data_IF_065399216954
#
_entry.id   IF_065399216954
#
_cell.length_a   1.000
_cell.length_b   1.000
_cell.length_c   1.000
_cell.angle_alpha   90.00
_cell.angle_beta   90.00
_cell.angle_gamma   90.00
#
_symmetry.space_group_name_H-M   'P 1'
#
loop_
_entity.id
_entity.type
_entity.pdbx_description
1 polymer ?
#
# COMPACT_ATOMS: atom_id res chain seq x y z
N UNK A 1 -14.61 -5.18 -32.36
CA UNK A 1 -13.54 -4.51 -31.46
C UNK A 1 -13.33 -5.68 -30.40
N UNK A 2 -13.95 -5.96 -29.29
CA UNK A 2 -13.98 -6.65 -28.03
C UNK A 2 -13.57 -8.36 -28.24
N UNK A 3 -13.34 -8.66 -29.26
CA UNK A 3 -13.57 -10.01 -29.41
C UNK A 3 -12.01 -10.27 -29.46
N UNK A 4 -11.20 -9.19 -30.02
CA UNK A 4 -9.88 -9.46 -30.45
C UNK A 4 -8.89 -9.45 -29.54
N UNK A 5 -9.00 -8.64 -28.52
CA UNK A 5 -8.23 -8.48 -27.08
C UNK A 5 -8.57 -9.14 -26.31
N UNK A 6 -9.79 -10.36 -25.96
CA UNK A 6 -9.30 -11.62 -25.43
C UNK A 6 -8.87 -12.32 -25.61
N UNK A 7 -8.66 -12.44 -27.49
CA UNK A 7 -7.85 -13.72 -28.40
C UNK A 7 -5.97 -13.12 -27.95
N UNK A 8 -5.94 -12.00 -27.73
CA UNK A 8 -4.14 -12.04 -27.79
C UNK A 8 -4.13 -12.05 -26.35
N UNK A 9 -5.01 -11.74 -25.32
CA UNK A 9 -4.53 -12.01 -23.51
C UNK A 9 -4.25 -13.29 -23.37
N UNK A 10 -4.89 -14.72 -24.35
CA UNK A 10 -5.21 -15.97 -24.35
C UNK A 10 -3.84 -16.27 -24.96
N UNK A 11 -3.89 -15.67 -25.92
CA UNK A 11 -2.49 -16.58 -26.85
C UNK A 11 -1.17 -15.94 -26.57
N UNK A 12 -0.93 -14.76 -25.47
CA UNK A 12 0.43 -14.45 -24.68
C UNK A 12 0.51 -15.83 -23.68
N UNK A 13 -0.80 -16.32 -23.30
CA UNK A 13 -0.98 -17.57 -21.50
C UNK A 13 -0.15 -18.70 -22.84
N UNK A 14 -0.67 -19.22 -23.58
CA UNK A 14 -0.63 -20.20 -24.48
C UNK A 14 0.56 -20.44 -25.26
N UNK A 15 0.73 -19.07 -25.70
CA UNK A 15 2.73 -19.09 -26.03
C UNK A 15 3.88 -19.80 -24.87
N UNK A 16 3.78 -18.82 -23.96
CA UNK A 16 4.43 -19.43 -22.23
C UNK A 16 4.59 -20.59 -22.26
N UNK A 17 3.00 -21.50 -22.60
CA UNK A 17 3.35 -23.02 -22.46
C UNK A 17 4.27 -23.49 -23.29
N UNK A 18 4.61 -23.27 -24.38
CA UNK A 18 4.65 -24.32 -25.20
C UNK A 18 6.40 -24.23 -25.40
N UNK A 19 7.35 -23.13 -25.09
CA UNK A 19 8.87 -23.16 -25.19
C UNK A 19 9.09 -23.68 -23.98
N UNK A 20 8.18 -23.95 -23.10
CA UNK A 20 9.19 -24.31 -21.80
C UNK A 20 8.91 -26.14 -21.62
N UNK A 21 8.04 -26.52 -22.38
CA UNK A 21 7.79 -28.28 -22.41
C UNK A 21 8.84 -29.29 -23.11
N UNK A 22 10.15 -29.07 -23.17
CA UNK A 22 10.63 -29.45 -23.57
C UNK A 22 12.05 -30.31 -22.96
N UNK A 23 12.39 -29.34 -21.70
CA UNK A 23 13.73 -29.88 -21.66
C UNK A 23 13.63 -29.71 -19.51
N UNK A 24 12.12 -30.09 -18.92
CA UNK A 24 12.32 -29.76 -17.45
C UNK A 24 11.62 -30.92 -17.00
N UNK A 25 11.72 -32.42 -17.34
CA UNK A 25 11.20 -33.58 -17.31
C UNK A 25 11.53 -33.85 -15.46
N UNK A 26 12.52 -34.04 -15.20
CA UNK A 26 13.26 -33.85 -13.44
C UNK A 26 13.36 -33.29 -12.66
N UNK A 27 13.10 -31.36 -12.82
CA UNK A 27 13.70 -30.63 -11.69
C UNK A 27 12.17 -30.69 -11.14
N UNK A 28 11.33 -29.88 -12.37
CA UNK A 28 9.80 -29.05 -12.05
C UNK A 28 8.93 -30.33 -10.38
N UNK A 29 9.37 -31.14 -10.07
CA UNK A 29 8.63 -31.32 -8.96
C UNK A 29 9.31 -30.84 -7.57
N UNK A 30 10.39 -30.83 -7.42
CA UNK A 30 11.09 -30.33 -6.78
C UNK A 30 10.96 -28.84 -6.82
N UNK A 31 10.65 -27.88 -8.05
CA UNK A 31 10.87 -26.52 -7.91
C UNK A 31 9.52 -26.25 -7.48
N UNK A 32 8.01 -27.26 -8.00
CA UNK A 32 7.17 -26.50 -7.14
C UNK A 32 6.58 -26.82 -5.61
N UNK A 33 7.63 -27.58 -4.96
CA UNK A 33 7.16 -27.72 -3.67
C UNK A 33 8.01 -26.88 -2.88
N UNK A 34 9.48 -26.10 -3.44
CA UNK A 34 10.43 -25.00 -3.26
C UNK A 34 9.52 -24.21 -3.53
N UNK A 35 9.22 -23.63 -4.31
CA UNK A 35 8.02 -22.47 -4.43
C UNK A 35 6.99 -22.36 -3.70
N UNK A 36 6.20 -23.95 -3.60
CA UNK A 36 5.45 -23.71 -2.20
C UNK A 36 5.71 -23.14 -0.80
N UNK A 37 7.12 -24.36 -0.41
CA UNK A 37 7.66 -24.07 0.50
C UNK A 37 8.37 -22.27 1.18
N UNK A 38 9.16 -21.63 0.13
CA UNK A 38 9.04 -20.49 -0.45
C UNK A 38 8.28 -20.00 -0.29
N UNK A 39 7.20 -19.04 -0.76
CA UNK A 39 5.92 -18.70 -0.36
C UNK A 39 5.34 -19.20 0.74
N UNK A 40 5.19 -19.78 1.43
CA UNK A 40 4.90 -20.33 2.70
C UNK A 40 5.73 -19.75 3.83
N UNK A 41 7.17 -19.96 3.53
CA UNK A 41 8.13 -18.88 4.47
C UNK A 41 8.01 -17.56 4.37
N UNK A 42 8.16 -16.82 3.18
CA UNK A 42 8.02 -15.46 2.97
C UNK A 42 6.75 -14.70 3.64
N UNK A 43 5.83 -15.62 3.83
CA UNK A 43 4.19 -14.86 4.39
C UNK A 43 4.32 -15.20 6.23
N UNK A 44 5.49 -16.33 6.71
CA UNK A 44 5.14 -16.28 7.65
C UNK A 44 6.12 -15.13 8.33
N UNK A 45 7.17 -14.49 7.56
CA UNK A 45 7.75 -13.78 8.58
C UNK A 45 7.03 -12.27 8.48
N UNK A 46 6.53 -12.26 9.93
CA UNK A 46 6.82 -10.91 10.79
C UNK A 46 7.51 -10.21 10.52
N UNK A 47 8.27 -8.79 10.30
CA UNK A 47 9.43 -8.32 10.25
C UNK A 47 10.22 -8.88 11.09
N UNK A 48 9.75 -9.21 12.31
CA UNK A 48 11.03 -10.24 13.61
C UNK A 48 11.37 -11.32 13.00
N UNK A 49 10.68 -12.13 11.83
CA UNK A 49 11.53 -13.54 11.77
C UNK A 49 12.20 -13.05 10.51
N UNK A 50 11.86 -11.44 9.97
CA UNK A 50 12.63 -11.51 8.44
C UNK A 50 14.16 -10.79 9.35
N UNK A 51 14.33 -10.40 10.27
CA UNK A 51 15.59 -10.04 11.26
C UNK A 51 16.12 -11.11 11.83
N UNK A 52 15.57 -12.15 12.26
CA UNK A 52 16.17 -13.70 12.76
C UNK A 52 16.23 -14.98 12.02
N UNK A 53 15.11 -15.01 10.78
CA UNK A 53 15.37 -16.08 9.21
C UNK A 53 15.98 -15.75 8.31
N UNK A 54 16.10 -14.42 8.26
CA UNK A 54 16.91 -13.92 6.70
C UNK A 54 18.08 -13.88 7.50
N UNK A 55 18.75 -14.62 8.07
CA UNK A 55 20.77 -14.73 9.02
C UNK A 55 21.01 -15.39 7.72
N UNK A 56 20.63 -15.90 6.81
CA UNK A 56 21.54 -16.33 5.92
C UNK A 56 22.27 -15.73 4.78
N UNK A 57 22.71 -14.64 5.50
CA UNK A 57 23.72 -13.95 4.86
C UNK A 57 24.79 -13.32 6.18
N UNK A 58 26.31 -13.12 5.61
CA UNK A 58 27.18 -13.28 6.54
C UNK A 58 27.41 -11.71 6.69
N UNK A 59 27.93 -11.07 6.07
CA UNK A 59 28.07 -9.09 5.03
C UNK A 59 26.92 -8.18 5.07
N UNK A 60 26.41 -8.85 3.69
CA UNK A 60 25.41 -7.75 3.24
C UNK A 60 24.74 -8.67 2.21
N UNK A 61 23.32 -8.07 1.93
CA UNK A 61 22.62 -8.55 0.59
C UNK A 61 22.45 -7.47 0.09
N UNK A 62 22.02 -7.59 -1.45
CA UNK A 62 21.70 -6.81 -2.10
C UNK A 62 20.32 -6.65 -3.41
N UNK A 63 19.35 -6.72 -3.42
CA UNK A 63 18.08 -7.18 -3.94
C UNK A 63 16.80 -5.94 -3.81
N UNK A 64 16.12 -6.41 -4.07
CA UNK A 64 14.88 -5.06 -4.10
C UNK A 64 13.82 -6.00 -4.71
N UNK A 65 12.56 -5.11 -5.59
CA UNK A 65 11.12 -5.09 -6.22
C UNK A 65 11.00 -3.97 -6.97
N UNK A 66 9.91 -4.88 -7.91
CA UNK A 66 9.69 -4.03 -9.06
C UNK A 66 8.28 -5.05 -9.50
N UNK A 67 7.57 -3.89 -10.48
CA UNK A 67 6.34 -4.35 -10.44
C UNK A 67 6.16 -3.37 -11.95
N UNK A 68 5.19 -4.15 -13.06
CA UNK A 68 4.85 -3.39 -14.01
C UNK A 68 3.18 -3.52 -14.67
N UNK A 69 2.66 -3.37 -14.77
CA UNK A 69 1.14 -3.16 -15.11
C UNK A 69 0.71 -2.21 -16.41
N UNK A 70 -0.01 -2.64 -17.41
CA UNK A 70 -1.07 -2.59 -18.77
C UNK A 70 -2.13 -2.75 -17.59
N UNK A 71 -2.89 -1.13 -17.67
CA UNK A 71 -4.41 -1.33 -17.04
C UNK A 71 -5.09 -0.69 -18.37
N UNK A 72 -6.32 -1.32 -17.97
CA UNK A 72 -7.41 -0.98 -19.68
C UNK A 72 -8.98 -1.00 -18.43
N UNK A 73 -8.92 0.72 -18.62
CA UNK A 73 -9.66 1.07 -17.90
C UNK A 73 -11.08 1.74 -18.90
N UNK A 74 -12.29 1.81 -17.65
CA UNK A 74 -13.15 1.94 -18.17
C UNK A 74 -13.87 3.56 -17.00
N UNK A 75 -13.90 4.25 -16.74
CA UNK A 75 -14.31 5.24 -16.07
C UNK A 75 -15.55 5.78 -15.46
N UNK A 76 -16.29 4.97 -16.43
CA UNK A 76 -18.19 5.44 -16.45
C UNK A 76 -18.08 6.80 -16.70
N UNK A 77 -19.15 7.59 -16.26
CA UNK A 77 -19.68 8.54 -16.54
C UNK A 77 -19.25 10.00 -16.08
N UNK A 78 -19.19 9.49 -14.84
CA UNK A 78 -18.87 10.60 -13.74
C UNK A 78 -17.11 10.45 -13.54
N UNK A 79 -15.88 10.19 -14.13
CA UNK A 79 -15.09 10.53 -14.02
C UNK A 79 -13.90 11.23 -12.53
N UNK A 80 -14.43 12.45 -12.80
CA UNK A 80 -14.16 13.60 -11.99
C UNK A 80 -15.18 13.96 -10.68
N UNK A 81 -15.83 13.12 -10.35
CA UNK A 81 -16.55 13.05 -8.87
C UNK A 81 -17.28 14.46 -8.57
N UNK A 82 -17.77 14.56 -9.89
CA UNK A 82 -18.47 15.59 -9.43
C UNK A 82 -19.13 16.73 -11.23
N UNK A 83 -18.78 16.14 -11.87
CA UNK A 83 -19.33 16.44 -13.35
C UNK A 83 -21.13 16.19 -13.68
N UNK A 84 -21.54 16.90 -13.11
CA UNK A 84 -22.91 16.90 -13.16
C UNK A 84 -23.64 16.43 -14.38
N UNK A 85 -22.86 16.94 -15.93
CA UNK A 85 -23.13 16.27 -17.10
C UNK A 85 -22.68 15.15 -17.26
N UNK A 86 -23.26 14.51 -17.97
CA UNK A 86 -23.14 12.45 -18.26
C UNK A 86 -22.20 13.25 -19.59
N UNK A 87 -20.91 12.92 -18.80
CA UNK A 87 -19.95 12.96 -19.81
C UNK A 87 -19.54 11.78 -20.78
N UNK A 88 -19.75 11.75 -21.76
CA UNK A 88 -19.16 9.89 -22.71
C UNK A 88 -17.87 9.52 -22.04
N UNK A 89 -18.91 8.01 -21.86
CA UNK A 89 -17.77 7.27 -21.44
C UNK A 89 -16.50 7.29 -21.52
N UNK A 90 -15.45 7.71 -20.50
CA UNK A 90 -14.12 7.92 -20.76
C UNK A 90 -13.30 6.50 -20.87
N UNK A 91 -12.41 6.18 -21.66
CA UNK A 91 -11.75 4.47 -21.91
C UNK A 91 -10.65 4.91 -21.86
N UNK A 92 -9.55 4.82 -20.97
CA UNK A 92 -8.24 4.86 -21.10
C UNK A 92 -7.13 3.44 -20.49
N UNK A 93 -6.47 3.36 -21.34
CA UNK A 93 -5.45 1.95 -21.82
C UNK A 93 -4.14 2.92 -21.14
N UNK A 94 -3.69 2.13 -20.13
CA UNK A 94 -2.40 2.63 -19.58
C UNK A 94 -1.45 2.01 -19.49
N UNK A 95 -0.25 1.98 -19.37
CA UNK A 95 1.16 0.80 -19.00
C UNK A 95 2.18 1.80 -18.66
N UNK A 96 2.65 1.16 -17.15
CA UNK A 96 2.95 1.91 -15.53
C UNK A 96 4.68 0.77 -15.42
N UNK A 97 5.29 1.39 -14.60
CA UNK A 97 6.51 0.94 -13.77
C UNK A 97 5.79 1.64 -12.08
N UNK A 98 4.85 1.15 -11.58
CA UNK A 98 4.25 1.79 -10.63
C UNK A 98 5.71 2.24 -9.16
N UNK A 99 6.60 1.07 -9.38
CA UNK A 99 7.41 1.20 -8.62
C UNK A 99 8.59 0.08 -8.98
N UNK A 100 9.85 0.53 -8.74
CA UNK A 100 11.32 0.11 -8.56
C UNK A 100 11.92 0.20 -7.34
N UNK A 101 12.22 -0.57 -6.56
CA UNK A 101 13.06 -0.31 -5.31
C UNK A 101 14.32 -1.21 -5.29
N UNK A 102 15.57 -0.53 -4.84
CA UNK A 102 16.45 -1.43 -4.44
C UNK A 102 16.85 -1.65 -3.00
N UNK A 103 17.12 -3.00 -2.51
CA UNK A 103 17.18 -3.00 -1.01
C UNK A 103 18.41 -3.23 -0.63
N UNK A 104 19.37 -3.04 0.34
CA UNK A 104 20.19 -3.18 0.95
C UNK A 104 20.31 -2.89 2.47
N UNK A 105 21.10 -4.08 2.82
CA UNK A 105 21.41 -4.81 4.13
C UNK A 105 23.07 -4.73 4.18
N UNK A 106 23.21 -4.69 5.55
CA UNK A 106 24.83 -4.52 6.12
C UNK A 106 25.14 -4.98 7.47
N UNK A 107 25.50 -5.98 7.65
CA UNK A 107 25.90 -6.05 9.03
C UNK A 107 27.20 -5.58 8.91
N UNK A 108 27.18 -5.02 10.42
CA UNK A 108 28.42 -4.26 10.78
C UNK A 108 29.43 -5.08 11.59
N UNK A 109 28.14 -5.49 12.54
CA UNK A 109 28.54 -6.66 13.52
C UNK A 109 27.39 -7.68 13.47
N UNK A 110 27.59 -9.14 14.55
CA UNK A 110 26.18 -9.58 14.56
C UNK A 110 25.01 -9.11 15.50
N UNK A 111 25.18 -7.89 15.95
CA UNK A 111 24.33 -7.43 17.10
C UNK A 111 23.71 -5.96 15.84
N UNK A 112 24.75 -5.36 14.82
CA UNK A 112 24.55 -3.98 14.40
C UNK A 112 24.18 -4.00 13.10
N UNK A 113 23.00 -3.81 12.33
CA UNK A 113 22.89 -4.11 10.69
C UNK A 113 22.49 -2.43 10.46
N UNK A 114 23.06 -2.26 9.40
CA UNK A 114 22.21 -1.23 8.63
C UNK A 114 21.12 -1.59 7.47
N UNK A 115 20.03 -1.32 7.51
CA UNK A 115 19.08 -1.56 6.58
C UNK A 115 18.74 -0.43 5.73
N UNK A 116 18.65 -0.52 4.29
CA UNK A 116 18.22 0.54 3.17
C UNK A 116 17.00 -0.16 2.14
N UNK A 117 16.48 1.21 1.85
CA UNK A 117 15.70 0.82 1.16
C UNK A 117 15.56 2.60 -0.27
N UNK A 118 15.69 2.41 -1.30
CA UNK A 118 15.46 3.36 -2.38
C UNK A 118 14.56 3.28 -2.90
N UNK A 119 13.36 3.78 -2.92
CA UNK A 119 12.33 3.57 -4.15
C UNK A 119 12.19 4.77 -5.38
N UNK A 120 11.93 4.02 -6.53
CA UNK A 120 11.61 4.77 -8.03
C UNK A 120 10.10 4.83 -8.11
N UNK A 121 9.49 5.68 -7.69
CA UNK A 121 8.16 5.66 -8.28
C UNK A 121 7.94 5.99 -9.84
N UNK A 122 6.70 5.58 -10.13
CA UNK A 122 6.63 5.96 -11.65
C UNK A 122 7.84 6.28 -12.90
N UNK A 123 8.64 5.66 -12.92
CA UNK A 123 10.04 5.71 -13.40
C UNK A 123 11.06 6.84 -12.82
N UNK A 124 10.82 7.38 -11.51
CA UNK A 124 11.97 8.04 -10.85
C UNK A 124 11.36 9.40 -11.18
N UNK A 125 12.16 10.80 -10.60
CA UNK A 125 12.57 11.52 -11.36
C UNK A 125 11.49 12.65 -11.80
N UNK A 126 10.69 13.60 -10.93
CA UNK A 126 10.89 14.87 -10.84
C UNK A 126 9.20 15.34 -11.09
N UNK A 127 9.05 16.93 -11.00
CA UNK A 127 8.45 17.58 -11.10
C UNK A 127 8.21 18.48 -12.34
N UNK A 128 7.86 18.24 -13.50
CA UNK A 128 8.07 18.67 -14.30
C UNK A 128 6.92 19.80 -14.71
N UNK A 129 7.47 21.47 -14.74
CA UNK A 129 6.62 22.53 -15.33
C UNK A 129 6.01 22.02 -16.84
N UNK A 130 4.83 21.85 -17.03
CA UNK A 130 4.33 22.02 -18.21
C UNK A 130 3.78 23.38 -18.67
N UNK A 131 4.08 24.22 -19.90
CA UNK A 131 3.49 25.30 -19.82
C UNK A 131 2.78 25.34 -21.03
N UNK A 132 1.43 24.47 -20.95
CA UNK A 132 0.30 24.29 -22.07
C UNK A 132 0.44 26.36 -22.80
N UNK A 133 0.16 25.95 -24.08
CA UNK A 133 -0.52 26.77 -25.21
C UNK A 133 -1.79 26.35 -25.31
N UNK A 134 -3.14 26.72 -24.05
CA UNK A 134 -4.40 26.65 -23.96
C UNK A 134 -4.42 26.78 -25.82
N UNK A 135 -6.09 26.34 -26.14
CA UNK A 135 -6.13 26.48 -27.69
C UNK A 135 -6.96 27.94 -27.99
N UNK A 136 -6.98 29.16 -26.96
CA UNK A 136 -7.68 30.43 -26.63
C UNK A 136 -5.83 31.39 -26.44
N UNK A 137 -4.58 30.96 -25.85
CA UNK A 137 -3.53 31.65 -26.10
C UNK A 137 -3.24 32.42 -24.76
N UNK A 138 -4.15 30.95 -23.94
CA UNK A 138 -4.18 31.57 -22.32
C UNK A 138 -2.92 30.25 -22.01
N UNK A 139 -2.19 31.07 -21.56
CA UNK A 139 -1.14 30.17 -20.51
C UNK A 139 -0.90 29.74 -19.50
N UNK A 140 -1.97 27.78 -19.80
CA UNK A 140 -1.90 27.35 -18.57
C UNK A 140 -0.67 26.59 -18.13
N UNK A 141 -0.28 26.74 -16.82
CA UNK A 141 1.23 26.01 -16.16
C UNK A 141 0.37 24.92 -15.66
N UNK A 142 0.80 23.78 -15.91
CA UNK A 142 0.47 22.63 -15.43
C UNK A 142 1.72 21.88 -14.37
N UNK A 143 1.21 21.30 -13.61
CA UNK A 143 2.35 20.69 -12.79
C UNK A 143 2.42 19.15 -12.98
N UNK A 144 2.95 18.68 -14.24
CA UNK A 144 2.92 17.15 -14.05
C UNK A 144 3.53 16.96 -13.22
N UNK A 145 2.83 15.42 -11.89
CA UNK A 145 3.81 15.29 -10.98
C UNK A 145 4.24 14.01 -11.78
N UNK A 146 5.91 14.02 -11.69
CA UNK A 146 6.85 12.96 -12.18
C UNK A 146 6.58 11.84 -11.55
N UNK A 147 7.18 10.71 -11.95
CA UNK A 147 8.23 9.97 -10.68
C UNK A 147 8.47 10.64 -9.65
N UNK A 148 8.83 9.92 -8.26
CA UNK A 148 9.40 10.60 -7.31
C UNK A 148 10.74 9.34 -7.30
N UNK A 149 12.08 9.59 -6.71
CA UNK A 149 12.89 8.97 -5.97
C UNK A 149 12.65 9.27 -4.43
N UNK A 150 12.70 8.45 -3.12
CA UNK A 150 12.88 8.25 -1.95
C UNK A 150 13.42 7.24 -1.50
N UNK A 151 13.99 8.00 -0.45
CA UNK A 151 14.33 6.81 0.30
C UNK A 151 12.94 5.94 1.61
N UNK A 152 12.84 5.03 1.02
CA UNK A 152 11.97 4.81 1.54
C UNK A 152 12.06 4.14 3.26
N UNK A 153 13.31 3.56 3.16
CA UNK A 153 14.32 2.97 4.61
C UNK A 153 14.85 3.44 4.42
N UNK A 154 15.86 3.42 5.55
CA UNK A 154 16.98 4.10 6.36
C UNK A 154 17.31 3.93 7.61
N UNK A 155 17.88 2.91 8.21
CA UNK A 155 18.13 2.47 9.52
C UNK A 155 19.15 1.63 9.95
N UNK A 156 19.34 2.03 11.17
CA UNK A 156 20.54 1.20 12.45
C UNK A 156 19.79 0.73 13.17
N UNK A 157 19.78 -0.95 13.09
CA UNK A 157 19.27 -1.96 14.23
C UNK A 157 20.17 -2.42 15.33
N UNK A 158 20.05 -2.40 15.95
CA UNK A 158 20.51 -3.06 17.11
C UNK A 158 19.83 -3.97 18.12
N UNK A 159 19.94 -5.29 17.84
CA UNK A 159 19.65 -6.55 18.40
C UNK A 159 20.57 -6.68 19.97
N UNK A 160 19.47 -6.02 21.12
CA UNK A 160 20.12 -6.37 22.47
C UNK A 160 19.58 -7.70 22.96
N UNK A 161 19.02 -8.07 22.62
CA UNK A 161 18.56 -9.19 23.07
C UNK A 161 17.77 -10.22 21.89
N UNK A 162 17.32 -11.26 22.09
CA UNK A 162 16.11 -12.04 21.17
C UNK A 162 14.72 -11.60 21.41
N UNK A 163 14.56 -10.84 22.61
CA UNK A 163 13.27 -10.35 22.48
C UNK A 163 13.28 -8.56 22.64
N UNK A 164 14.31 -8.34 22.59
CA UNK A 164 14.30 -6.74 22.18
C UNK A 164 15.65 -6.31 21.29
N UNK A 165 15.16 -5.66 20.08
CA UNK A 165 15.64 -4.58 19.01
C UNK A 165 15.27 -3.78 19.34
N UNK A 166 16.28 -2.66 18.97
CA UNK A 166 16.43 -1.36 18.61
C UNK A 166 16.66 -0.72 17.54
N UNK A 167 15.71 0.17 16.73
CA UNK A 167 15.85 0.25 15.53
C UNK A 167 16.00 1.94 15.43
N UNK A 168 16.70 2.80 14.80
CA UNK A 168 16.65 4.15 14.49
C UNK A 168 16.95 4.06 13.03
N UNK A 169 16.02 5.52 12.30
CA UNK A 169 16.40 6.27 11.19
C UNK A 169 15.19 6.26 10.78
N UNK A 170 14.96 6.26 9.07
CA UNK A 170 13.82 6.38 8.54
C UNK A 170 12.70 5.36 8.98
N UNK A 171 11.65 4.56 9.13
CA UNK A 171 10.99 3.77 9.53
C UNK A 171 9.55 3.56 8.71
N UNK A 172 9.82 2.50 8.62
CA UNK A 172 7.81 2.17 7.81
C UNK A 172 7.19 1.87 9.24
N UNK A 173 6.49 2.94 9.05
CA UNK A 173 5.59 2.83 10.37
C UNK A 173 4.50 1.42 10.16
N UNK A 174 4.20 0.51 11.87
CA UNK A 174 3.39 -0.59 11.46
C UNK A 174 1.84 -0.22 11.68
N UNK A 175 1.12 -0.04 10.93
CA UNK A 175 -0.24 0.72 10.76
C UNK A 175 -0.70 0.27 9.45
N UNK A 176 -1.84 -0.98 9.74
CA UNK A 176 -2.88 -1.54 8.93
C UNK A 176 -1.90 -2.40 8.16
N UNK A 177 -2.41 -3.02 7.29
CA UNK A 177 -1.85 -4.90 7.17
C UNK A 177 -1.28 -4.16 5.25
N UNK A 178 -1.69 -3.48 4.61
CA UNK A 178 -0.48 -3.05 3.61
C UNK A 178 0.11 -2.46 3.93
N UNK A 179 0.72 -1.34 4.61
CA UNK A 179 2.01 -0.94 5.00
C UNK A 179 2.83 -1.65 4.99
N UNK A 180 2.72 -2.35 6.12
CA UNK A 180 3.89 -3.67 6.28
C UNK A 180 4.18 -4.22 5.53
N UNK A 181 3.07 -4.65 4.54
CA UNK A 181 3.24 -5.69 3.34
C UNK A 181 2.96 -5.37 2.26
N UNK A 182 3.58 -3.70 1.31
CA UNK A 182 3.29 -3.74 0.68
C UNK A 182 4.12 -3.99 -0.56
N UNK A 183 5.11 -4.95 -0.23
CA UNK A 183 5.67 -5.54 -1.72
C UNK A 183 4.65 -6.56 -2.34
N UNK A 184 4.49 -6.43 -3.93
CA UNK A 184 3.78 -6.90 -5.18
C UNK A 184 3.48 -8.18 -4.70
N UNK A 185 4.49 -9.10 -4.09
CA UNK A 185 4.31 -10.65 -4.01
C UNK A 185 3.35 -11.06 -2.80
N UNK A 186 2.82 -9.76 -1.81
CA UNK A 186 2.14 -9.95 -0.54
C UNK A 186 1.08 -9.48 -0.55
N UNK A 187 0.07 -9.41 -1.86
CA UNK A 187 -1.31 -9.06 -2.13
C UNK A 187 -1.38 -9.57 -3.66
N UNK A 188 -3.11 -10.05 -3.93
CA UNK A 188 -3.44 -10.50 -4.93
C UNK A 188 -3.60 -9.91 -5.81
N UNK A 189 -3.60 -9.65 -6.84
CA UNK A 189 -3.81 -8.81 -7.98
C UNK A 189 -2.74 -7.65 -8.40
N UNK A 190 -2.87 -7.04 -9.70
CA UNK A 190 -2.00 -5.84 -10.26
C UNK A 190 -2.09 -4.58 -9.19
N UNK A 191 -2.89 -4.30 -7.94
CA UNK A 191 -3.13 -3.36 -7.53
C UNK A 191 -3.22 -3.37 -5.62
N UNK A 192 -2.33 -2.53 -4.91
CA UNK A 192 -2.68 -2.67 -3.61
C UNK A 192 -4.21 -2.95 -3.28
N UNK A 193 -4.66 -2.94 -1.80
CA UNK A 193 -6.24 -3.24 -1.35
C UNK A 193 -6.04 -1.78 -1.40
N UNK A 194 -7.13 -0.97 -1.79
CA UNK A 194 -7.17 0.41 -1.88
C UNK A 194 -7.52 1.73 -0.46
N UNK A 195 -7.95 0.66 -0.04
CA UNK A 195 -8.80 1.42 1.51
C UNK A 195 -7.95 2.45 1.84
N UNK A 196 -6.31 0.97 2.44
CA UNK A 196 -5.50 1.48 3.46
C UNK A 196 -4.79 2.54 2.63
N UNK A 197 -4.47 2.27 1.15
CA UNK A 197 -3.47 3.61 0.74
C UNK A 197 -4.21 4.60 0.10
N UNK A 198 -5.64 4.87 0.47
CA UNK A 198 -6.21 5.88 0.50
C UNK A 198 -6.41 7.00 1.66
N UNK A 199 -6.59 6.56 2.95
CA UNK A 199 -7.20 7.15 3.94
C UNK A 199 -5.73 7.25 4.74
N UNK A 200 -4.68 6.30 4.66
CA UNK A 200 -3.30 6.62 4.69
C UNK A 200 -1.95 6.80 4.49
N UNK A 201 -0.79 7.52 4.67
CA UNK A 201 -0.09 7.37 3.69
C UNK A 201 0.47 5.97 3.12
N UNK A 202 1.01 5.86 2.01
CA UNK A 202 1.36 4.48 1.84
C UNK A 202 2.47 4.35 0.64
N UNK A 203 3.79 4.25 0.57
CA UNK A 203 3.75 3.26 1.83
C UNK A 203 4.48 4.46 2.94
N UNK A 204 3.50 4.12 4.45
CA UNK A 204 3.83 5.08 5.59
C UNK A 204 5.13 4.74 6.00
N UNK A 205 6.16 5.62 6.05
CA UNK A 205 7.18 5.76 6.39
C UNK A 205 7.84 6.93 7.39
N UNK A 206 8.45 7.17 8.53
CA UNK A 206 8.75 8.13 9.67
C UNK A 206 10.24 8.56 9.79
N UNK A 207 10.65 9.71 10.31
CA UNK A 207 12.01 9.23 11.23
C UNK A 207 11.26 8.96 12.67
N UNK A 208 12.27 8.16 13.25
CA UNK A 208 11.95 7.51 14.87
C UNK A 208 12.97 6.85 15.00
N UNK A 209 12.65 6.33 16.61
CA UNK A 209 13.16 5.16 17.03
C UNK A 209 11.82 3.94 17.43
N UNK A 210 12.48 2.86 16.89
CA UNK A 210 11.58 2.06 17.19
C UNK A 210 12.25 0.97 18.03
N UNK A 211 11.49 0.26 19.25
CA UNK A 211 11.90 -0.98 19.93
C UNK A 211 10.88 -2.25 19.61
N UNK A 212 11.73 -3.40 19.00
CA UNK A 212 10.58 -4.34 18.76
C UNK A 212 11.35 -5.65 19.23
N UNK A 213 10.30 -6.62 19.16
CA UNK A 213 10.81 -8.47 19.89
C UNK A 213 9.66 -8.99 19.57
N UNK A 214 9.76 -10.58 19.89
CA UNK A 214 8.94 -11.39 20.10
C UNK A 214 9.33 -11.71 21.40
N UNK A 215 7.69 -12.77 22.02
CA UNK A 215 8.53 -13.00 23.12
C UNK A 215 6.81 -13.96 23.22
N UNK A 216 6.87 -15.22 24.30
CA UNK A 216 5.92 -16.43 24.48
C UNK A 216 6.75 -17.64 23.80
N UNK A 217 5.98 -18.63 23.87
CA UNK A 217 6.39 -19.90 22.57
C UNK A 217 4.98 -20.76 22.28
N UNK A 218 4.95 -21.29 21.14
CA UNK A 218 3.67 -22.36 21.08
C UNK A 218 2.73 -21.66 20.82
N UNK A 219 1.13 -21.61 21.40
CA UNK A 219 0.30 -20.99 21.00
C UNK A 219 -0.22 -20.07 21.58
N UNK A 220 1.11 -19.17 22.96
CA UNK A 220 1.29 -17.97 22.98
C UNK A 220 2.14 -17.48 22.22
N UNK A 221 2.23 -17.03 21.35
CA UNK A 221 3.58 -16.43 20.36
C UNK A 221 3.21 -15.10 19.93
N UNK A 222 3.71 -13.91 20.59
CA UNK A 222 3.77 -12.52 19.77
C UNK A 222 4.67 -11.66 19.41
N UNK A 223 4.44 -11.07 18.43
CA UNK A 223 4.99 -9.90 17.73
C UNK A 223 5.00 -8.69 18.87
N UNK A 224 5.62 -7.57 18.84
CA UNK A 224 5.59 -6.58 19.32
C UNK A 224 6.31 -5.42 18.53
N UNK A 225 5.64 -4.10 18.09
CA UNK A 225 6.17 -3.06 17.98
C UNK A 225 5.87 -1.80 18.47
N UNK A 226 6.93 -0.51 19.02
CA UNK A 226 6.02 0.48 19.55
C UNK A 226 6.95 1.40 19.01
N UNK A 227 6.73 2.46 18.63
CA UNK A 227 7.69 3.42 17.19
C UNK A 227 7.30 5.16 18.40
N UNK A 228 8.46 5.54 18.46
CA UNK A 228 8.42 7.22 18.63
C UNK A 228 8.81 7.90 17.40
N UNK A 229 8.15 8.47 16.39
CA UNK A 229 8.24 9.05 15.33
C UNK A 229 7.79 10.63 14.94
N UNK A 230 8.13 11.16 13.77
CA UNK A 230 7.86 12.21 13.42
C UNK A 230 6.00 12.20 13.33
N UNK A 231 5.11 13.00 13.23
CA UNK A 231 3.69 13.50 13.48
C UNK A 231 3.37 13.48 12.65
N UNK A 232 2.25 13.29 11.73
CA UNK A 232 1.77 13.89 10.48
C UNK A 232 1.34 15.46 10.88
N UNK A 233 1.23 16.33 9.65
CA UNK A 233 1.14 17.65 9.38
C UNK A 233 -0.67 17.84 9.06
N UNK A 234 -1.19 18.70 9.38
CA UNK A 234 -2.88 18.72 9.18
C UNK A 234 -2.78 19.73 8.00
N UNK A 235 -1.77 20.10 7.15
CA UNK A 235 -1.56 21.27 6.22
C UNK A 235 -1.73 20.48 5.28
N UNK A 236 -1.46 18.92 5.56
CA UNK A 236 -1.70 17.82 4.24
C UNK A 236 -3.01 17.38 4.23
N UNK A 237 -4.32 17.67 4.75
CA UNK A 237 -5.46 16.70 5.13
C UNK A 237 -6.26 16.91 4.21
N UNK A 238 -6.70 16.17 3.67
CA UNK A 238 -7.89 16.41 2.70
C UNK A 238 -9.24 15.88 3.12
N UNK A 239 -10.14 16.08 1.60
CA UNK A 239 -11.29 15.13 1.66
C UNK A 239 -11.42 13.82 1.06
N UNK A 240 -10.73 14.12 0.23
CA UNK A 240 -10.30 12.66 -0.75
C UNK A 240 -9.53 11.83 -0.15
N UNK A 241 -8.88 12.03 0.55
CA UNK A 241 -7.42 11.06 1.10
C UNK A 241 -7.31 11.39 2.59
N UNK A 242 -7.71 11.85 3.40
CA UNK A 242 -7.93 12.29 4.48
C UNK A 242 -6.94 12.41 5.15
N UNK A 243 -5.63 11.64 5.88
CA UNK A 243 -4.78 12.20 6.40
C UNK A 243 -3.57 12.29 5.54
N UNK A 244 -3.96 11.27 4.05
CA UNK A 244 -2.89 10.74 3.76
C UNK A 244 -1.48 11.68 3.08
N UNK A 245 -2.31 13.02 2.57
CA UNK A 245 -1.01 13.74 2.37
C UNK A 245 -0.23 15.00 3.09
N UNK A 246 -0.57 14.48 4.77
CA UNK A 246 -0.08 14.70 5.80
C UNK A 246 1.21 14.19 5.90
N UNK A 247 1.84 13.20 5.19
CA UNK A 247 3.17 12.94 5.48
C UNK A 247 4.15 13.74 5.06
N UNK A 248 5.25 13.92 6.38
CA UNK A 248 6.37 15.10 5.71
C UNK A 248 7.24 14.73 5.25
N UNK A 249 8.24 15.49 4.57
CA UNK A 249 9.24 15.71 3.34
C UNK A 249 9.76 14.52 3.87
N UNK A 250 10.73 14.30 2.63
CA UNK A 250 11.66 13.29 2.71
C UNK A 250 12.88 13.23 2.70
N UNK A 251 13.62 14.25 2.61
CA UNK A 251 14.98 14.55 2.51
C UNK A 251 14.92 16.25 3.39
N UNK A 252 13.91 16.83 3.96
CA UNK A 252 14.13 18.00 4.63
C UNK A 252 13.85 17.41 5.80
N UNK A 253 14.15 19.03 6.93
CA UNK A 253 14.04 18.81 8.48
C UNK A 253 12.69 18.44 8.73
N UNK A 254 12.40 17.20 9.21
CA UNK A 254 10.94 16.56 9.28
C UNK A 254 10.32 17.90 10.73
N UNK A 255 9.35 18.19 10.87
CA UNK A 255 9.14 18.95 12.40
C UNK A 255 8.13 17.82 12.87
N UNK A 256 9.45 18.19 14.21
CA UNK A 256 8.99 16.72 15.79
C UNK A 256 8.15 17.71 16.51
N UNK A 257 7.79 18.98 16.42
CA UNK A 257 7.00 19.56 17.67
C UNK A 257 6.02 18.59 18.37
N UNK A 258 4.79 17.96 17.59
CA UNK A 258 4.44 17.09 18.18
C UNK A 258 4.41 15.34 17.54
N UNK A 259 5.39 14.68 18.22
CA UNK A 259 5.46 13.42 18.31
C UNK A 259 4.14 12.39 18.03
N UNK A 260 4.66 11.48 16.74
CA UNK A 260 3.65 10.07 16.89
C UNK A 260 3.96 8.87 17.80
N UNK A 261 3.18 8.52 18.05
CA UNK A 261 3.60 7.06 19.22
C UNK A 261 2.48 6.37 18.56
N UNK A 262 3.40 5.07 17.93
CA UNK A 262 3.05 3.62 17.22
C UNK A 262 2.94 2.75 17.80
N UNK A 263 2.40 1.71 18.22
CA UNK A 263 2.09 0.41 19.14
C UNK A 263 1.38 -0.39 17.96
N UNK A 264 2.08 -1.73 17.74
CA UNK A 264 1.55 -3.34 16.97
C UNK A 264 1.83 -4.08 18.30
N UNK A 265 0.54 -4.85 18.16
CA UNK A 265 0.66 -5.98 18.51
C UNK A 265 0.23 -7.48 17.67
N UNK A 266 1.03 -8.49 17.93
CA UNK A 266 0.74 -9.35 16.17
C UNK A 266 1.29 -10.78 18.05
N UNK A 267 -0.20 -11.95 17.09
CA UNK A 267 -0.25 -12.64 17.20
C UNK A 267 0.00 -14.13 16.26
N UNK A 268 0.85 -14.93 16.90
CA UNK A 268 1.58 -16.27 15.79
C UNK A 268 1.24 -17.54 16.22
N UNK A 269 0.54 -17.46 17.01
CA UNK A 269 0.74 -19.08 18.27
C UNK A 269 0.06 -19.89 17.01
N UNK A 270 -0.58 -19.79 16.09
CA UNK A 270 -1.24 -21.03 15.29
C UNK A 270 -0.80 -21.07 14.29
N UNK A 271 0.07 -21.80 13.66
CA UNK A 271 0.21 -22.41 12.55
C UNK A 271 -0.29 -21.61 11.52
N UNK A 272 0.22 -20.91 10.20
CA UNK A 272 -0.38 -20.11 9.06
C UNK A 272 -1.64 -18.72 9.54
N UNK A 273 -1.51 -18.77 10.58
CA UNK A 273 -2.48 -17.55 11.37
C UNK A 273 -1.40 -16.02 12.03
N UNK A 274 -1.89 -14.99 11.37
CA UNK A 274 -1.53 -14.34 12.14
C UNK A 274 -2.43 -13.17 12.01
N UNK A 275 -2.54 -12.57 13.55
CA UNK A 275 -3.69 -11.75 13.78
C UNK A 275 -2.91 -10.86 14.22
N UNK A 276 -3.21 -9.30 13.83
CA UNK A 276 -2.56 -8.19 14.28
C UNK A 276 -3.29 -7.05 14.71
N UNK A 277 -3.09 -5.83 15.57
CA UNK A 277 -3.80 -5.05 15.73
C UNK A 277 -2.46 -3.56 16.22
N UNK A 278 -2.73 -2.23 16.25
CA UNK A 278 -2.16 -1.53 16.07
C UNK A 278 -2.39 -0.08 16.23
N UNK A 279 -2.04 1.02 16.80
CA UNK A 279 -2.79 2.21 16.87
C UNK A 279 -1.97 3.26 16.88
N UNK A 280 -2.07 3.95 16.35
CA UNK A 280 -1.37 5.39 16.45
C UNK A 280 -1.81 6.88 17.13
N UNK A 281 -1.03 7.36 17.35
CA UNK A 281 -1.71 8.73 18.06
C UNK A 281 -0.44 9.87 17.96
N UNK A 282 -1.07 10.96 17.52
CA UNK A 282 -0.67 12.61 17.17
C UNK A 282 -1.38 13.21 18.08
N UNK A 283 -0.52 13.87 19.35
CA UNK A 283 -1.49 14.63 20.22
C UNK A 283 -1.94 15.82 19.55
N UNK A 284 -1.03 16.52 18.53
CA UNK A 284 -1.11 17.51 17.51
C UNK A 284 -1.11 17.99 16.23
N UNK A 285 -1.37 17.48 15.50
CA UNK A 285 -0.85 17.46 14.03
C UNK A 285 -0.06 18.92 13.28
N UNK A 286 -1.39 19.67 14.11
CA UNK A 286 -1.28 21.52 13.40
C UNK A 286 0.04 21.63 14.12
N UNK A 287 0.40 21.31 15.22
CA UNK A 287 1.68 21.33 15.41
C UNK A 287 3.24 21.70 14.48
N UNK A 288 2.92 20.78 14.01
CA UNK A 288 3.63 20.12 12.64
C UNK A 288 3.77 20.63 11.21
N UNK A 289 2.68 22.02 11.10
CA UNK A 289 2.56 22.58 10.45
C UNK A 289 3.89 23.78 10.52
N UNK A 290 4.40 24.09 9.61
CA UNK A 290 5.25 25.68 9.18
C UNK A 290 4.07 27.26 9.37
N UNK A 291 2.82 26.56 9.29
CA UNK A 291 1.62 27.45 9.57
C UNK A 291 1.49 27.73 10.87
N UNK A 292 2.03 27.88 12.01
CA UNK A 292 1.67 27.64 13.24
C UNK A 292 0.84 29.03 13.70
N UNK A 293 0.77 29.89 12.76
CA UNK A 293 0.12 31.14 13.62
C UNK A 293 -1.66 30.73 12.42
N UNK A 294 -2.00 29.95 11.63
CA UNK A 294 -2.93 30.14 11.15
C UNK A 294 -3.62 28.86 12.01
N UNK A 295 -3.28 28.03 12.61
CA UNK A 295 -3.69 26.85 13.57
C UNK A 295 -3.01 26.97 15.49
N UNK A 296 -4.06 28.00 15.12
CA UNK A 296 -3.93 28.69 17.07
C UNK A 296 -5.08 27.41 17.49
N UNK A 297 -4.92 26.14 17.54
CA UNK A 297 -5.63 25.44 18.22
C UNK A 297 -4.83 23.72 17.86
N UNK A 298 -5.52 22.70 18.46
CA UNK A 298 -4.45 21.59 18.73
C UNK A 298 -5.86 20.65 17.61
N UNK A 299 -5.02 19.33 16.98
CA UNK A 299 -5.90 18.69 16.43
C UNK A 299 -5.66 17.32 16.44
N UNK A 300 -5.91 16.75 17.59
CA UNK A 300 -5.23 14.80 17.98
C UNK A 300 -5.53 14.39 16.59
N UNK A 301 -4.98 13.31 16.62
CA UNK A 301 -5.29 12.35 15.41
C UNK A 301 -4.97 10.88 16.49
N UNK A 302 -5.98 10.10 16.01
CA UNK A 302 -5.87 8.30 16.12
C UNK A 302 -6.30 7.82 15.30
N UNK A 303 -5.40 6.41 14.81
CA UNK A 303 -5.68 5.22 14.29
C UNK A 303 -5.62 4.27 14.68
N UNK A 304 -6.90 3.33 14.55
CA UNK A 304 -6.94 2.18 15.48
C UNK A 304 -6.81 1.06 14.10
N UNK A 305 -6.29 0.35 14.00
CA UNK A 305 -6.60 -1.17 13.00
C UNK A 305 -6.25 -2.61 13.05
N UNK A 306 -7.14 -3.60 13.23
CA UNK A 306 -7.18 -5.05 13.39
C UNK A 306 -6.90 -5.46 11.88
N UNK A 307 -5.73 -6.49 11.98
CA UNK A 307 -5.69 -7.42 10.43
C UNK A 307 -5.61 -8.91 10.76
N UNK A 308 -5.83 -9.34 10.13
CA UNK A 308 -5.96 -11.57 9.75
C UNK A 308 -4.97 -11.51 8.71
N UNK A 309 -4.15 -12.67 8.72
CA UNK A 309 -3.53 -13.56 7.44
C UNK A 309 -3.77 -14.98 8.01
N UNK A 310 -4.62 -15.56 7.17
CA UNK A 310 -3.95 -17.18 7.38
C UNK A 310 -3.60 -17.42 5.85
N UNK A 311 -2.36 -18.44 5.87
CA UNK A 311 -2.05 -19.61 4.76
C UNK A 311 -1.42 -20.78 4.83
N UNK A 312 -1.73 -21.33 4.53
CA UNK A 312 -1.81 -22.77 4.38
C UNK A 312 -1.34 -23.22 2.74
N UNK A 313 -0.95 -24.73 2.51
CA UNK A 313 -0.25 -24.84 1.79
C UNK A 313 -1.84 -24.89 0.37
N UNK A 314 -3.20 -24.47 0.83
CA UNK A 314 -4.15 -24.74 -0.17
C UNK A 314 -4.76 -23.07 -0.30
N UNK A 315 -4.91 -22.80 0.77
CA UNK A 315 -5.44 -21.32 0.99
C UNK A 315 -4.41 -20.41 1.22
N UNK A 316 -4.80 -18.80 0.58
CA UNK A 316 -4.12 -17.54 1.48
C UNK A 316 -5.41 -17.23 1.91
N UNK A 317 -5.69 -16.04 2.97
CA UNK A 317 -6.70 -15.32 3.18
C UNK A 317 -6.22 -14.22 3.36
N UNK A 318 -6.83 -12.65 3.72
CA UNK A 318 -6.38 -11.58 4.10
C UNK A 318 -7.14 -11.02 4.85
N UNK A 319 -7.43 -10.12 5.50
CA UNK A 319 -8.78 -9.05 5.92
C UNK A 319 -7.93 -7.78 6.93
N UNK A 320 -8.46 -7.08 6.58
CA UNK A 320 -8.04 -5.62 7.60
C UNK A 320 -9.39 -4.83 7.82
N UNK A 321 -9.05 -3.88 9.23
CA UNK A 321 -9.69 -3.41 9.61
C UNK A 321 -8.89 -2.08 9.67
N UNK A 322 -9.76 -0.49 9.18
CA UNK A 322 -8.83 0.59 10.14
C UNK A 322 -10.05 1.67 10.57
N UNK A 323 -9.75 2.39 11.74
CA UNK A 323 -11.01 3.45 11.96
C UNK A 323 -9.99 4.50 12.21
N UNK A 324 -10.07 5.72 12.09
CA UNK A 324 -9.51 7.23 12.16
C UNK A 324 -10.32 7.69 13.08
N UNK A 325 -10.06 8.78 13.67
CA UNK A 325 -10.55 10.31 14.09
C UNK A 325 -9.36 11.14 14.60
N UNK A 326 -9.63 12.26 13.67
CA UNK A 326 -9.58 13.39 13.57
C UNK A 326 -10.24 14.43 14.50
N UNK A 327 -9.64 14.79 15.80
CA UNK A 327 -10.39 16.08 16.59
C UNK A 327 -10.30 17.66 16.29
N UNK A 328 -11.40 18.09 15.90
CA UNK A 328 -11.05 20.11 15.18
C UNK A 328 -10.84 19.90 13.77
N UNK A 329 -11.73 18.80 13.37
CA UNK A 329 -11.34 18.00 11.51
C UNK A 329 -12.33 19.85 10.94
N UNK A 330 -12.93 20.35 11.98
CA UNK A 330 -13.82 21.78 11.51
C UNK A 330 -12.87 22.64 10.84
N UNK A 331 -12.16 23.23 12.23
CA UNK A 331 -11.00 23.82 12.03
C UNK A 331 -10.26 23.83 11.23
N UNK A 332 -9.45 22.75 11.04
CA UNK A 332 -8.78 22.21 10.11
C UNK A 332 -9.54 22.63 9.14
N UNK A 333 -10.62 22.27 8.57
CA UNK A 333 -10.66 22.23 7.43
C UNK A 333 -11.06 24.17 6.94
N UNK A 334 -11.32 24.89 7.96
CA UNK A 334 -11.50 26.12 7.82
C UNK A 334 -10.23 26.69 7.47
N UNK A 335 -8.74 26.08 8.09
CA UNK A 335 -6.98 26.67 7.38
C UNK A 335 -7.05 26.62 6.22
N UNK A 336 -7.41 25.27 5.90
CA UNK A 336 -6.99 24.35 4.63
C UNK A 336 -7.69 25.11 3.16
N UNK A 337 -8.94 25.31 3.54
CA UNK A 337 -9.64 26.32 2.50
C UNK A 337 -8.95 27.77 2.39
N UNK A 338 -8.49 28.06 3.69
CA UNK A 338 -7.84 29.58 3.29
C UNK A 338 -6.23 29.47 2.72
N UNK A 339 -5.56 28.25 3.18
CA UNK A 339 -4.10 27.77 2.41
C UNK A 339 -4.32 27.29 0.59
N UNK A 340 -5.50 26.61 0.75
CA UNK A 340 -5.57 26.38 -0.81
C UNK A 340 -5.82 27.21 -1.63
N UNK A 341 -6.11 28.47 -1.25
CA UNK A 341 -5.71 29.64 -2.60
C UNK A 341 -4.98 30.56 -2.39
N UNK A 342 -3.97 30.03 -2.22
CA UNK A 342 -2.38 30.65 -1.63
C UNK A 342 -1.47 29.60 -1.85
N UNK A 343 -2.00 28.46 -2.08
CA UNK A 343 -0.60 27.77 -2.65
C UNK A 343 -0.91 27.04 -4.01
N UNK A 344 -0.12 26.84 -5.04
CA UNK A 344 0.05 26.11 -6.22
C UNK A 344 -0.91 24.83 -6.65
N UNK A 345 -1.19 23.90 -5.34
CA UNK A 345 -2.02 22.97 -5.22
C UNK A 345 -3.29 22.78 -4.03
N UNK A 346 -4.30 22.54 -5.04
CA UNK A 346 -5.64 22.80 -4.40
C UNK A 346 -5.98 21.42 -3.01
N UNK A 347 -5.91 22.18 -2.06
CA UNK A 347 -6.43 21.39 -1.02
C UNK A 347 -8.42 20.90 -1.06
N UNK A 348 -8.45 19.92 -1.19
CA UNK A 348 -10.03 20.00 -1.37
C UNK A 348 -10.63 19.69 0.23
N UNK A 349 -11.40 20.59 0.53
CA UNK A 349 -11.93 20.12 1.95
C UNK A 349 -13.84 20.21 1.70
N UNK A 350 -14.01 19.46 2.88
CA UNK A 350 -13.43 19.38 4.31
C UNK A 350 -13.20 18.53 4.60
N UNK A 351 -12.07 18.35 5.43
CA UNK A 351 -11.50 17.05 6.21
C UNK A 351 -12.85 16.29 7.02
N UNK A 352 -13.01 15.13 7.14
CA UNK A 352 -13.66 14.51 7.80
C UNK A 352 -13.06 14.29 9.47
N UNK A 353 -14.25 13.94 10.57
CA UNK A 353 -13.52 14.28 11.61
C UNK A 353 -13.62 11.97 12.16
N UNK A 354 -14.32 11.60 11.17
CA UNK A 354 -14.30 10.28 10.90
C UNK A 354 -14.03 9.68 9.25
N UNK A 355 -12.84 8.25 9.75
CA UNK A 355 -12.67 7.75 8.23
C UNK A 355 -12.59 6.63 8.53
N UNK A 356 -12.74 5.29 7.79
CA UNK A 356 -13.00 3.95 7.95
C UNK A 356 -12.85 3.23 6.44
N UNK A 357 -11.53 2.08 6.70
CA UNK A 357 -11.61 1.11 5.87
C UNK A 357 -11.36 -0.20 6.20
N UNK A 358 -12.17 -1.02 5.58
CA UNK A 358 -11.91 -2.34 5.94
C UNK A 358 -12.26 -3.41 4.78
N UNK A 359 -11.52 -4.63 4.35
CA UNK A 359 -10.91 -5.57 3.68
C UNK A 359 -11.25 -6.66 3.32
N UNK A 360 -11.32 -7.13 2.40
CA UNK A 360 -10.74 -8.83 2.53
C UNK A 360 -10.01 -9.39 1.19
N UNK A 361 -9.17 -10.43 0.99
CA UNK A 361 -9.11 -11.26 -0.13
C UNK A 361 -8.69 -12.79 0.70
N UNK A 362 -9.16 -13.74 -0.70
CA UNK A 362 -9.08 -15.09 -0.90
C UNK A 362 -8.25 -15.75 -2.18
N UNK A 363 -7.16 -16.40 -1.95
CA UNK A 363 -7.13 -16.93 -2.55
C UNK A 363 -6.61 -18.81 -2.85
N UNK A 364 -6.82 -19.53 -3.54
CA UNK A 364 -6.74 -20.47 -3.88
C UNK A 364 -5.44 -21.51 -4.76
N UNK A 365 -4.41 -21.92 -3.73
CA UNK A 365 -3.48 -22.32 -4.28
C UNK A 365 -3.84 -23.64 -5.60
N UNK A 366 -3.59 -23.49 -6.40
CA UNK A 366 -4.27 -25.00 -7.22
C UNK A 366 -3.25 -26.23 -7.28
N UNK A 367 -1.62 -25.69 -7.38
CA UNK A 367 -0.69 -26.84 -6.85
C UNK A 367 -0.88 -27.15 -5.81
N UNK A 368 -1.38 -26.61 -4.43
CA UNK A 368 -1.97 -26.93 -3.56
C UNK A 368 -3.19 -28.33 -3.48
N UNK A 369 -3.63 -28.17 -4.21
CA UNK A 369 -4.78 -28.85 -4.24
C UNK A 369 -4.56 -29.79 -4.81
N UNK A 370 -4.30 -29.73 -6.46
CA UNK A 370 -3.75 -31.50 -6.86
C UNK A 370 -2.65 -31.31 -7.00
N UNK A 371 -2.10 -32.02 -5.48
CA UNK A 371 -0.91 -32.55 -5.04
C UNK A 371 -0.56 -33.98 -5.95
N UNK A 372 0.61 -34.11 -6.72
CA UNK A 372 1.44 -35.28 -7.40
C UNK A 372 1.10 -34.70 -9.09
N UNK A 373 0.74 -33.38 -9.26
CA UNK A 373 0.20 -32.83 -10.68
C UNK A 373 1.54 -32.36 -10.93
N UNK A 374 1.49 -32.28 -12.60
CA UNK A 374 2.64 -31.07 -12.77
C UNK A 374 1.79 -29.00 -12.99
N UNK A 375 0.89 -29.17 -11.84
CA UNK A 375 0.00 -27.94 -11.77
C UNK A 375 1.02 -26.74 -11.24
N UNK A 376 0.96 -26.09 -11.91
CA UNK A 376 1.41 -24.28 -11.90
C UNK A 376 1.22 -24.06 -10.77
N UNK A 377 1.84 -22.87 -9.97
CA UNK A 377 1.59 -22.45 -8.82
C UNK A 377 0.46 -20.90 -9.18
N UNK A 378 -1.02 -21.14 -9.33
CA UNK A 378 -1.64 -20.34 -10.16
C UNK A 378 -2.80 -20.22 -8.52
N UNK A 379 -3.25 -19.34 -8.03
CA UNK A 379 -3.98 -18.50 -7.37
C UNK A 379 -4.89 -17.75 -7.92
N UNK A 380 -6.48 -18.57 -8.37
CA UNK A 380 -7.38 -17.49 -8.23
C UNK A 380 -7.68 -17.21 -7.09
N UNK A 381 -8.18 -15.71 -7.38
CA UNK A 381 -8.48 -14.99 -6.18
C UNK A 381 -9.73 -13.87 -5.99
N UNK A 382 -10.18 -13.40 -5.18
CA UNK A 382 -11.70 -12.70 -4.78
C UNK A 382 -11.05 -11.33 -3.74
N UNK A 383 -11.14 -10.11 -4.36
CA UNK A 383 -10.96 -9.44 -2.99
C UNK A 383 -11.95 -8.59 -2.93
N UNK A 384 -12.31 -7.77 -1.61
CA UNK A 384 -13.25 -6.81 -1.29
C UNK A 384 -12.67 -5.75 -0.79
N UNK A 385 -13.03 -4.51 -1.33
CA UNK A 385 -12.25 -3.23 -0.51
C UNK A 385 -13.55 -2.16 -0.42
N UNK A 386 -13.55 -1.71 0.76
CA UNK A 386 -14.90 -0.68 1.40
C UNK A 386 -13.55 0.58 1.69
N UNK A 387 -13.96 1.81 1.68
CA UNK A 387 -13.18 2.67 2.14
C UNK A 387 -14.08 4.12 2.39
N UNK A 388 -14.32 4.74 3.43
CA UNK A 388 -14.54 6.17 3.05
C UNK A 388 -14.02 6.97 3.94
N UNK A 389 -13.13 8.07 3.46
CA UNK A 389 -12.31 9.26 4.44
C UNK A 389 -13.75 9.81 4.59
N UNK A 390 -14.02 10.18 4.39
CA UNK A 390 -15.64 11.19 4.83
C UNK A 390 -16.86 10.15 5.59
N UNK A 391 -16.08 9.56 6.34
CA UNK A 391 -17.38 9.06 7.41
C UNK A 391 -18.33 9.79 8.15
N UNK A 392 -17.73 10.81 8.64
CA UNK A 392 -18.28 11.32 9.98
C UNK A 392 -17.70 13.05 9.24
N UNK A 393 -18.43 13.93 8.67
CA UNK A 393 -17.58 15.23 9.44
C UNK A 393 -17.74 16.40 10.60
N UNK A 394 -17.32 17.19 10.60
CA UNK A 394 -17.44 17.89 12.27
C UNK A 394 -17.82 19.69 11.90
N UNK A 395 -19.01 19.91 12.90
CA UNK A 395 -19.03 21.06 12.93
C UNK A 395 -20.18 21.27 11.88
N UNK A 396 -20.04 22.13 10.67
CA UNK A 396 -21.31 23.04 9.84
C UNK A 396 -20.83 22.03 8.24
N UNK A 397 -19.79 21.41 8.47
CA UNK A 397 -19.46 20.46 6.87
C UNK A 397 -20.13 19.23 7.43
N UNK A 398 -20.56 18.85 5.70
CA UNK A 398 -21.49 17.44 4.96
C UNK A 398 -20.68 17.12 4.73
N UNK A 399 -20.56 15.38 4.43
CA UNK A 399 -20.47 14.52 4.15
C UNK A 399 -20.46 14.42 2.77
N UNK A 400 -19.30 14.00 1.97
CA UNK A 400 -19.56 14.15 0.40
C UNK A 400 -19.45 12.55 0.34
N UNK A 401 -20.50 11.86 -0.38
CA UNK A 401 -20.70 10.75 -0.63
C UNK A 401 -20.07 10.36 -1.87
N UNK A 402 -19.13 10.91 -2.43
CA UNK A 402 -18.46 10.59 -3.76
C UNK A 402 -17.32 10.25 -3.13
N UNK A 403 -16.71 10.30 -2.15
CA UNK A 403 -15.63 9.67 -1.27
C UNK A 403 -16.22 8.18 -1.00
N UNK A 404 -17.30 7.73 -0.35
CA UNK A 404 -17.50 5.92 -0.24
C UNK A 404 -17.40 5.79 -1.59
N UNK A 405 -16.60 4.65 -1.17
CA UNK A 405 -16.03 3.59 -2.48
C UNK A 405 -15.92 2.42 -2.12
N UNK A 406 -16.69 1.41 -2.84
CA UNK A 406 -16.74 -0.07 -3.01
C UNK A 406 -15.73 -0.98 -3.98
N UNK A 407 -14.94 -1.60 -3.48
CA UNK A 407 -14.68 -2.43 -4.93
C UNK A 407 -14.45 -4.09 -5.02
N UNK A 408 -15.05 -4.40 -5.75
CA UNK A 408 -14.62 -6.10 -6.47
C UNK A 408 -13.32 -6.14 -7.44
N UNK A 409 -12.77 -7.11 -6.94
CA UNK A 409 -11.45 -7.60 -7.65
C UNK A 409 -11.33 -9.21 -7.96
N UNK A 410 -11.47 -9.56 -8.90
CA UNK A 410 -11.01 -10.91 -9.31
C UNK A 410 -10.14 -11.31 -10.36
N UNK A 411 -9.38 -12.07 -9.96
CA UNK A 411 -8.13 -12.97 -11.26
C UNK A 411 -7.04 -13.96 -10.89
N UNK A 412 -6.16 -13.70 -11.35
CA UNK A 412 -5.05 -14.63 -11.28
C UNK A 412 -3.95 -14.02 -11.25
N UNK A 413 -3.06 -14.99 -10.02
CA UNK A 413 -1.71 -14.53 -9.53
C UNK A 413 -1.21 -15.75 -10.05
N UNK A 414 -0.34 -16.22 -11.25
CA UNK A 414 0.66 -17.49 -11.62
C UNK A 414 2.46 -16.86 -11.18
N UNK A 415 2.70 -17.85 -9.92
CA UNK A 415 4.05 -17.45 -9.86
C UNK A 415 4.77 -18.34 -10.67
N UNK A 416 5.24 -17.82 -11.62
CA UNK A 416 6.70 -18.90 -12.56
C UNK A 416 7.79 -19.23 -12.44
N UNK A 417 8.21 -18.60 -11.16
CA UNK A 417 9.23 -18.48 -10.36
C UNK A 417 8.92 -18.05 -8.85
N UNK A 418 9.67 -18.70 -7.65
CA UNK A 418 9.30 -17.92 -6.15
C UNK A 418 8.71 -17.19 -6.01
N UNK A 419 9.89 -16.04 -6.73
CA UNK A 419 9.70 -14.33 -6.68
C UNK A 419 9.26 -13.69 -8.22
N UNK A 420 9.30 -14.27 -9.25
CA UNK A 420 8.35 -14.15 -9.88
C UNK A 420 6.77 -14.10 -10.16
N UNK A 421 6.04 -13.25 -10.25
CA UNK A 421 4.71 -13.78 -10.33
C UNK A 421 4.38 -12.57 -11.19
N UNK A 422 3.19 -13.21 -12.45
CA UNK A 422 2.24 -12.37 -13.00
C UNK A 422 0.97 -12.49 -12.35
N UNK A 423 0.25 -11.60 -13.04
CA UNK A 423 -1.09 -10.95 -12.78
C UNK A 423 -2.00 -11.03 -13.28
N UNK A 424 -3.17 -11.50 -13.44
CA UNK A 424 -4.32 -10.63 -14.05
C UNK A 424 -5.61 -10.33 -13.26
N UNK A 425 -5.99 -9.78 -13.25
CA UNK A 425 -7.17 -9.31 -12.70
C UNK A 425 -8.16 -8.34 -12.98
N UNK A 426 -9.66 -8.47 -13.10
CA UNK A 426 -10.67 -7.49 -13.44
C UNK A 426 -11.44 -7.18 -12.09
N UNK A 427 -11.67 -5.84 -12.11
CA UNK A 427 -11.98 -4.93 -10.71
C UNK A 427 -13.62 -3.78 -11.79
N UNK A 428 -14.40 -4.16 -10.43
CA UNK A 428 -15.28 -2.88 -10.59
C UNK A 428 -15.30 -2.32 -9.20
N UNK A 429 -15.26 -0.89 -9.34
CA UNK A 429 -15.05 0.13 -8.32
C UNK A 429 -16.16 1.03 -8.39
N UNK A 430 -16.82 0.82 -7.45
CA UNK A 430 -18.31 1.71 -7.35
C UNK A 430 -17.49 3.48 -6.53
N UNK A 431 -18.01 4.46 -7.00
CA UNK A 431 -18.13 5.54 -6.49
C UNK A 431 -19.48 6.16 -5.79
N UNK A 432 -19.70 6.41 -4.72
CA UNK A 432 -20.66 7.25 -4.20
C UNK A 432 -21.23 8.67 -5.08
N UNK A 433 -22.42 8.93 -5.32
CA UNK A 433 -22.55 10.30 -6.16
C UNK A 433 -23.36 10.80 -4.97
N UNK A 434 -23.19 12.58 -5.38
CA UNK A 434 -24.18 12.79 -4.58
C UNK A 434 -25.52 13.09 -4.51
N UNK A 435 -25.99 13.68 -3.97
CA UNK A 435 -27.12 13.81 -3.70
C UNK A 435 -28.08 14.14 -4.62
N UNK A 436 -27.68 15.57 -5.40
CA UNK A 436 -28.15 16.04 -6.04
C UNK A 436 -27.97 15.32 -7.68
N UNK A 437 -27.54 14.14 -7.68
CA UNK A 437 -27.50 13.52 -8.87
C UNK A 437 -28.35 11.93 -8.85
N UNK A 438 -29.01 12.25 -7.94
CA UNK A 438 -29.99 11.05 -7.73
C UNK A 438 -29.63 10.01 -6.69
N UNK A 439 -30.92 9.91 -5.97
CA UNK A 439 -30.77 9.10 -4.82
C UNK A 439 -29.97 7.75 -4.87
N UNK A 440 -29.18 7.23 -4.32
CA UNK A 440 -28.33 5.76 -4.20
C UNK A 440 -27.85 5.47 -5.37
N UNK A 441 -27.50 6.39 -7.09
CA UNK A 441 -26.73 5.93 -8.00
C UNK A 441 -25.05 5.86 -7.38
N UNK A 442 -24.19 4.75 -7.70
CA UNK A 442 -23.06 4.48 -7.47
C UNK A 442 -22.30 4.86 -9.21
N UNK A 443 -21.39 5.77 -9.22
CA UNK A 443 -20.61 5.64 -10.60
C UNK A 443 -19.93 4.26 -10.36
N UNK A 444 -19.67 3.40 -11.80
CA UNK A 444 -19.10 2.14 -11.33
C UNK A 444 -17.52 2.73 -12.46
N UNK A 445 -16.55 2.13 -11.96
CA UNK A 445 -15.28 1.92 -12.72
C UNK A 445 -14.90 0.72 -13.08
N UNK A 446 -14.60 0.21 -14.40
CA UNK A 446 -14.59 -1.17 -14.62
C UNK A 446 -12.75 -0.87 -14.81
N UNK A 447 -11.77 -1.92 -14.38
CA UNK A 447 -10.54 -2.02 -15.15
C UNK A 447 -10.30 -3.67 -14.73
N UNK A 448 -9.66 -3.87 -16.53
CA UNK A 448 -8.73 -4.89 -16.25
C UNK A 448 -7.31 -4.73 -16.69
N UNK A 449 -6.94 -5.45 -15.80
CA UNK A 449 -4.86 -5.57 -15.67
C UNK A 449 -4.51 -6.52 -15.47
N UNK A 450 -3.45 -6.57 -16.53
CA UNK A 450 -2.04 -7.33 -16.82
C UNK A 450 -0.57 -6.70 -16.30
N UNK A 451 -0.41 -7.24 -14.88
CA UNK A 451 1.22 -7.26 -14.53
C UNK A 451 1.79 -8.20 -13.86
N UNK A 452 3.20 -7.68 -14.17
CA UNK A 452 4.29 -8.76 -13.62
C UNK A 452 5.41 -8.31 -12.64
N UNK A 453 5.10 -8.76 -11.88
CA UNK A 453 6.45 -8.65 -10.33
C UNK A 453 7.25 -9.22 -9.88
N UNK A 454 8.35 -8.86 -9.49
CA UNK A 454 9.54 -9.27 -9.03
C UNK A 454 9.71 -8.96 -7.36
N UNK A 455 10.03 -9.55 -6.73
CA UNK A 455 10.25 -9.87 -5.33
C UNK A 455 11.84 -10.76 -5.21
N UNK A 456 13.17 -9.96 -4.32
CA UNK A 456 13.96 -11.17 -4.12
C UNK A 456 15.22 -10.36 -4.00
N UNK A 457 16.17 -10.89 -3.08
CA UNK A 457 17.61 -10.92 -3.24
C UNK A 457 18.95 -11.70 -4.35
N UNK A 458 19.44 -10.86 -5.11
CA UNK A 458 20.03 -10.60 -6.45
C UNK A 458 21.15 -11.27 -5.64
N UNK A 459 21.79 -10.56 -4.67
CA UNK A 459 23.48 -11.37 -3.82
C UNK A 459 22.80 -11.34 -2.25
N UNK A 460 23.54 -12.57 -1.73
CA UNK A 460 23.91 -12.57 -0.08
C UNK A 460 25.25 -13.03 0.18
N UNK A 461 26.17 -12.02 0.40
CA UNK A 461 27.48 -12.33 1.15
C UNK A 461 27.66 -12.43 2.45
#
# INVERSE_FOLDING_TARGET
>A
MKSKITLFALGALTAAQATYATDVNTEAKSDSVNVVKTIVAQNHNSKLKQVSQDDDYQKFRFGGYGEMVAAFKDYGINRFRGSSTGNKKDHRNTISIPRFVFAFDYKFSPRWTLGTEIEFESGGVGTAYEIENAENGEYETEVEKGGEVALEQFHITYKAFDWLHVRAGHLILPIGLTNEHHEPINFFGTTRPEGETTIIPSTWHENGLEIFGSFGRGYANFDYQAIVSTGLNACGFDRNNWVQGGKQGIFEEDNFTSPAYTFRLNYNGVPGLRVGASFYYCANTTANSDKLTEYAFRAPLRIYTADAQYKNSVVTARANFMWGSLTNADRVSSVNTKLANQAPYTRVVPVAHKAVSYGAEVGLNLAGIFRGTNCPVLYPFARYDYYNPQKQCEGLYIEDHRCEVRKWTAGVNWYALPNLVIKADYSTRQIGTSKMFGKGKYNSENEFSIGVAYVGWFTKR
#
